data_IF_914392762255
#
_entry.id   IF_914392762255
#
_cell.length_a   1.000
_cell.length_b   1.000
_cell.length_c   1.000
_cell.angle_alpha   90.00
_cell.angle_beta   90.00
_cell.angle_gamma   90.00
#
_symmetry.space_group_name_H-M   'P 1'
#
loop_
_entity.id
_entity.type
_entity.pdbx_description
1 polymer ?
#
# COMPACT_ATOMS: atom_id res chain seq x y z
N UNK A 1 -14.34 22.16 2.39
CA UNK A 1 -13.68 21.59 0.84
C UNK A 1 -12.91 20.61 1.72
N UNK A 2 -12.71 18.96 1.87
CA UNK A 2 -12.41 18.50 2.56
C UNK A 2 -11.22 17.36 1.71
N UNK A 3 -10.09 17.73 1.69
CA UNK A 3 -8.87 16.98 0.95
C UNK A 3 -8.57 15.62 1.83
N UNK A 4 -8.57 13.78 1.29
CA UNK A 4 -8.01 13.22 1.64
C UNK A 4 -7.19 12.62 0.43
N UNK A 5 -5.89 12.80 0.53
CA UNK A 5 -4.82 12.26 -0.15
C UNK A 5 -4.02 11.89 0.53
N UNK A 6 -3.23 10.33 -0.11
CA UNK A 6 -1.87 9.75 0.79
C UNK A 6 -0.90 9.60 -0.47
N UNK A 7 0.23 9.45 -0.02
CA UNK A 7 1.26 9.40 -1.32
C UNK A 7 2.14 8.10 -0.54
N UNK A 8 2.13 7.26 -0.75
CA UNK A 8 2.97 5.74 -0.40
C UNK A 8 4.02 5.92 -1.02
N UNK A 9 5.14 5.41 -0.28
CA UNK A 9 6.24 5.20 -1.10
C UNK A 9 7.09 4.14 -0.65
N UNK A 10 7.01 2.81 -1.36
CA UNK A 10 7.49 1.60 -0.78
C UNK A 10 7.96 0.24 -1.66
N UNK A 11 7.74 -0.66 -1.32
CA UNK A 11 7.95 -2.23 -1.97
C UNK A 11 6.72 -3.01 -2.02
N UNK A 12 6.10 -3.34 -2.97
CA UNK A 12 5.62 -4.44 -2.51
C UNK A 12 5.77 -5.53 -2.07
N UNK A 13 5.02 -6.20 -1.18
CA UNK A 13 5.54 -7.34 -0.17
C UNK A 13 5.00 -8.67 -1.20
N UNK A 14 4.06 -8.74 -1.96
CA UNK A 14 3.39 -9.92 -2.96
C UNK A 14 3.10 -9.62 -3.70
N UNK A 15 3.12 -10.72 -5.24
CA UNK A 15 2.65 -10.46 -6.16
C UNK A 15 1.07 -10.13 -6.26
N UNK A 16 0.81 -8.81 -7.23
CA UNK A 16 -0.47 -8.13 -7.22
C UNK A 16 -1.43 -9.02 -7.71
N UNK A 17 -2.45 -9.71 -7.11
CA UNK A 17 -3.30 -10.32 -8.18
C UNK A 17 -4.61 -9.64 -8.55
N UNK A 18 -5.30 -9.89 -9.72
CA UNK A 18 -6.17 -9.17 -10.68
C UNK A 18 -7.28 -10.30 -11.08
N UNK A 19 -8.33 -9.51 -9.81
CA UNK A 19 -9.54 -10.23 -10.12
C UNK A 19 -10.60 -9.34 -10.90
N UNK A 20 -12.09 -10.07 -11.77
CA UNK A 20 -12.55 -9.34 -12.27
C UNK A 20 -14.08 -9.81 -11.50
N UNK A 21 -14.50 -8.62 -11.46
CA UNK A 21 -16.27 -8.38 -10.77
C UNK A 21 -16.96 -9.07 -11.64
N UNK A 22 -18.09 -9.43 -11.20
CA UNK A 22 -19.57 -10.07 -12.17
C UNK A 22 -19.75 -9.04 -13.29
N UNK A 23 -19.58 -7.82 -13.15
CA UNK A 23 -19.71 -6.92 -14.29
C UNK A 23 -18.51 -6.72 -14.99
N UNK A 24 -17.44 -7.54 -15.17
CA UNK A 24 -16.61 -7.95 -15.87
C UNK A 24 -15.23 -6.67 -15.94
N UNK A 25 -15.38 -5.61 -14.29
CA UNK A 25 -14.39 -4.85 -14.06
C UNK A 25 -13.37 -5.55 -13.66
N UNK A 26 -11.93 -4.81 -14.04
CA UNK A 26 -10.72 -5.24 -13.35
C UNK A 26 -10.79 -4.60 -12.14
N UNK A 27 -10.25 -5.43 -10.48
CA UNK A 27 -10.00 -4.85 -9.72
C UNK A 27 -8.62 -5.61 -9.41
N UNK A 28 -7.75 -4.87 -9.19
CA UNK A 28 -6.21 -5.42 -8.73
C UNK A 28 -5.80 -4.94 -7.37
N UNK A 29 -5.42 -6.24 -6.46
CA UNK A 29 -5.21 -6.05 -4.91
C UNK A 29 -4.09 -6.82 -5.01
N UNK A 30 -2.98 -5.28 -3.90
CA UNK A 30 -1.71 -5.96 -3.54
C UNK A 30 -1.20 -5.11 -2.16
N UNK A 31 -0.23 -5.58 -2.09
CA UNK A 31 -0.03 -5.08 -0.31
C UNK A 31 1.67 -4.39 -0.39
N UNK A 32 1.40 -3.16 0.25
CA UNK A 32 2.76 -2.71 0.06
C UNK A 32 3.65 -2.11 1.66
N UNK A 33 4.82 -2.69 1.75
CA UNK A 33 5.45 -1.97 2.85
C UNK A 33 6.20 -0.89 2.60
N UNK A 34 6.22 -0.02 3.39
CA UNK A 34 6.70 1.03 4.01
C UNK A 34 7.44 0.68 5.57
N UNK A 35 8.58 1.64 5.34
CA UNK A 35 9.92 1.18 6.76
C UNK A 35 9.87 3.14 6.93
N UNK A 36 10.06 2.74 8.44
CA UNK A 36 10.43 4.21 9.36
C UNK A 36 11.55 4.00 10.28
N UNK A 37 12.31 4.69 9.90
CA UNK A 37 13.57 4.59 10.74
C UNK A 37 13.25 5.52 11.84
N UNK A 38 13.29 5.59 13.28
CA UNK A 38 13.30 6.32 14.47
C UNK A 38 13.97 6.20 15.50
N UNK A 39 14.39 7.44 16.14
CA UNK A 39 15.14 7.02 17.50
C UNK A 39 14.25 6.92 18.73
N UNK A 40 14.32 5.90 19.62
CA UNK A 40 14.07 5.65 20.75
C UNK A 40 14.93 5.80 21.89
N UNK A 41 14.69 6.81 22.57
CA UNK A 41 16.20 7.06 23.48
C UNK A 41 17.54 7.09 22.64
N UNK A 42 18.52 5.80 22.67
CA UNK A 42 19.78 6.05 22.36
C UNK A 42 19.45 5.02 21.02
N UNK A 43 18.73 3.68 21.23
CA UNK A 43 18.38 3.01 19.80
C UNK A 43 17.71 3.70 18.89
N UNK A 44 18.25 3.53 17.42
CA UNK A 44 17.56 3.62 16.11
C UNK A 44 16.52 2.39 15.89
N UNK A 45 15.29 2.25 16.05
CA UNK A 45 14.71 1.06 15.74
C UNK A 45 14.07 1.71 14.31
N UNK A 46 13.31 0.77 13.62
CA UNK A 46 12.88 0.18 12.42
C UNK A 46 11.48 -0.14 12.57
N UNK A 47 10.32 0.30 12.23
CA UNK A 47 9.36 -0.28 12.23
C UNK A 47 8.95 0.04 10.59
N UNK A 48 7.95 -1.27 10.32
CA UNK A 48 7.37 -1.56 8.74
C UNK A 48 5.83 -1.48 8.89
N UNK A 49 5.72 -0.57 8.16
CA UNK A 49 4.07 -0.45 8.41
C UNK A 49 3.55 -0.79 6.60
N UNK A 50 2.57 -2.18 6.57
CA UNK A 50 1.55 -2.57 6.01
C UNK A 50 0.49 -1.99 5.10
N UNK A 51 0.45 -2.03 4.09
CA UNK A 51 -0.82 -0.90 3.47
C UNK A 51 -1.50 -2.17 2.01
N UNK A 52 -2.93 -2.21 2.49
CA UNK A 52 -3.26 -2.97 1.78
C UNK A 52 -4.17 -1.80 0.38
N UNK A 53 -3.75 -2.12 -0.80
CA UNK A 53 -4.56 -1.54 -1.96
C UNK A 53 -5.39 -1.50 -3.14
N UNK A 54 -6.09 -1.13 -3.27
CA UNK A 54 -6.85 -1.61 -4.42
C UNK A 54 -7.42 -1.14 -5.06
N UNK A 55 -6.72 -1.10 -6.47
CA UNK A 55 -7.01 -0.74 -7.83
C UNK A 55 -7.96 -0.93 -8.69
N UNK A 56 -8.84 -0.14 -9.35
CA UNK A 56 -9.55 0.18 -9.69
C UNK A 56 -9.59 0.28 -11.35
N UNK A 57 -10.42 -0.15 -12.02
CA UNK A 57 -10.18 -0.06 -13.89
C UNK A 57 -8.43 0.03 -14.14
N UNK A 58 -8.68 1.14 -15.44
CA UNK A 58 -7.19 1.06 -15.86
C UNK A 58 -6.82 2.30 -15.09
N UNK A 59 -5.64 2.47 -14.58
CA UNK A 59 -4.82 3.43 -13.97
C UNK A 59 -3.58 3.52 -15.10
#
# INVERSE_FOLDING_TARGET
MNINRVFIAGRITQTPEIRYTPNGSAVCEFSMATNRKYKSGDETKEETCFHSVVAWGKT
#
